data_IF_530814193304
#
_entry.id   IF_530814193304
#
_cell.length_a   1.000
_cell.length_b   1.000
_cell.length_c   1.000
_cell.angle_alpha   90.00
_cell.angle_beta   90.00
_cell.angle_gamma   90.00
#
_symmetry.space_group_name_H-M   'P 1'
#
loop_
_entity.id
_entity.type
_entity.pdbx_description
1 polymer ?
#
# COMPACT_ATOMS: atom_id res chain seq x y z
N UNK A 1 -3.59 17.39 -23.81
CA UNK A 1 -4.60 16.97 -23.33
C UNK A 1 -4.81 16.63 -21.93
N UNK A 2 -4.76 17.26 -20.63
CA UNK A 2 -4.72 17.13 -19.43
C UNK A 2 -5.73 16.54 -18.58
N UNK A 3 -6.32 15.71 -18.04
CA UNK A 3 -7.37 15.49 -17.11
C UNK A 3 -7.05 15.42 -15.85
N UNK A 4 -7.51 16.58 -14.79
CA UNK A 4 -7.47 16.53 -13.34
C UNK A 4 -8.07 16.15 -12.89
N UNK A 5 -7.86 15.47 -11.45
CA UNK A 5 -8.65 14.96 -10.36
C UNK A 5 -8.97 15.95 -9.28
N UNK A 6 -10.14 16.49 -9.51
CA UNK A 6 -10.29 17.36 -8.25
C UNK A 6 -11.71 16.62 -7.41
N UNK A 7 -11.31 16.68 -6.27
CA UNK A 7 -11.92 16.10 -4.95
C UNK A 7 -12.66 17.09 -4.23
N UNK A 8 -13.91 17.22 -4.03
CA UNK A 8 -13.97 18.72 -3.11
C UNK A 8 -15.26 18.09 -2.10
N UNK A 9 -15.35 18.01 -0.84
CA UNK A 9 -16.66 17.72 -0.32
C UNK A 9 -17.20 18.55 -0.26
N UNK A 10 -18.88 18.16 -0.74
CA UNK A 10 -20.38 18.66 -1.25
C UNK A 10 -20.89 18.99 0.54
N UNK A 11 -20.54 19.88 1.10
CA UNK A 11 -21.70 20.70 2.70
C UNK A 11 -22.99 20.65 2.13
N UNK A 12 -23.51 19.70 2.96
CA UNK A 12 -24.81 19.49 3.49
C UNK A 12 -25.16 19.13 4.62
N UNK A 13 -25.45 20.00 5.33
CA UNK A 13 -25.99 20.13 7.10
C UNK A 13 -26.76 18.72 7.15
N UNK A 14 -26.57 17.75 7.72
CA UNK A 14 -27.50 17.19 8.95
C UNK A 14 -27.00 16.54 9.73
N UNK A 15 -27.95 16.99 10.93
CA UNK A 15 -27.26 16.13 12.08
C UNK A 15 -27.72 14.73 12.32
N UNK A 16 -26.88 13.95 12.82
CA UNK A 16 -27.14 12.55 13.79
C UNK A 16 -26.02 11.71 13.94
N UNK A 17 -25.33 11.25 14.63
CA UNK A 17 -24.76 10.36 15.33
C UNK A 17 -23.28 9.47 14.47
N UNK A 18 -22.49 9.19 15.31
CA UNK A 18 -21.63 8.21 15.69
C UNK A 18 -21.43 6.80 14.87
N UNK A 19 -20.62 6.36 13.77
CA UNK A 19 -19.84 5.25 13.65
C UNK A 19 -18.73 5.05 12.65
N UNK A 20 -17.70 4.88 12.38
CA UNK A 20 -16.78 4.31 11.53
C UNK A 20 -17.56 3.61 10.08
N UNK A 21 -16.79 4.21 9.30
CA UNK A 21 -16.76 3.79 7.57
C UNK A 21 -17.71 5.53 7.12
N UNK A 22 -16.93 5.98 6.35
CA UNK A 22 -17.20 6.74 5.28
C UNK A 22 -16.53 7.07 4.34
N UNK A 23 -16.08 6.01 3.36
CA UNK A 23 -15.73 5.77 2.46
C UNK A 23 -16.83 5.81 1.12
N UNK A 24 -17.29 6.46 0.75
CA UNK A 24 -18.65 6.89 -0.04
C UNK A 24 -19.67 7.88 0.27
N UNK A 25 -19.40 9.07 0.18
CA UNK A 25 -20.75 9.79 -0.37
C UNK A 25 -20.15 11.12 -0.76
N UNK A 26 -20.20 11.49 -1.81
CA UNK A 26 -20.12 13.11 -2.13
C UNK A 26 -18.74 13.47 -2.90
N UNK A 27 -18.69 12.26 -4.07
CA UNK A 27 -17.20 12.87 -5.04
C UNK A 27 -18.04 13.78 -6.57
N UNK A 28 -17.53 15.29 -6.23
CA UNK A 28 -18.08 15.57 -7.79
C UNK A 28 -16.24 15.42 -8.63
N UNK A 29 -16.81 14.94 -9.30
CA UNK A 29 -15.61 15.03 -10.50
C UNK A 29 -15.85 16.08 -11.68
N UNK A 30 -15.00 17.09 -11.57
CA UNK A 30 -15.19 18.19 -12.39
C UNK A 30 -13.98 18.12 -13.56
N UNK A 31 -14.41 17.87 -14.85
CA UNK A 31 -13.97 18.05 -16.26
C UNK A 31 -13.43 19.17 -16.60
N UNK A 32 -12.21 20.04 -17.04
CA UNK A 32 -12.12 21.14 -17.63
C UNK A 32 -11.46 20.89 -19.19
N UNK A 33 -11.51 21.17 -20.00
CA UNK A 33 -11.01 21.71 -21.14
C UNK A 33 -10.06 23.21 -21.59
N UNK A 34 -9.22 23.35 -21.92
CA UNK A 34 -8.51 24.66 -22.80
C UNK A 34 -7.65 25.69 -22.13
N UNK A 35 -6.91 25.64 -23.49
CA UNK A 35 -5.50 27.19 -22.66
C UNK A 35 -6.54 28.13 -22.43
N UNK A 36 -6.59 29.29 -21.57
CA UNK A 36 -6.99 30.38 -20.75
C UNK A 36 -8.49 30.03 -20.27
N UNK A 37 -8.57 28.77 -19.74
CA UNK A 37 -10.22 28.59 -18.60
C UNK A 37 -9.40 29.37 -17.21
N UNK A 38 -10.13 29.98 -16.83
CA UNK A 38 -10.13 30.22 -15.36
C UNK A 38 -10.30 29.29 -14.42
N UNK A 39 -9.03 28.57 -13.99
CA UNK A 39 -10.06 27.52 -12.83
C UNK A 39 -10.21 28.38 -11.51
N UNK A 40 -11.34 28.65 -11.37
CA UNK A 40 -12.09 28.93 -10.02
C UNK A 40 -12.03 27.31 -9.47
N UNK A 41 -10.87 27.32 -8.93
CA UNK A 41 -10.71 25.96 -7.87
C UNK A 41 -11.63 26.87 -6.81
N UNK A 42 -12.98 26.01 -6.37
CA UNK A 42 -13.89 26.13 -5.52
C UNK A 42 -12.96 25.53 -4.17
N UNK A 43 -12.50 26.90 -4.19
CA UNK A 43 -10.92 27.09 -2.83
C UNK A 43 -11.38 26.17 -1.34
N UNK A 44 -12.54 26.80 -0.75
CA UNK A 44 -12.60 26.29 0.66
C UNK A 44 -12.82 24.90 1.10
N UNK A 45 -13.41 23.98 -0.04
CA UNK A 45 -13.81 22.67 0.54
C UNK A 45 -12.72 21.66 0.02
N UNK A 46 -11.07 22.14 -1.00
CA UNK A 46 -10.79 21.46 -1.64
C UNK A 46 -9.94 20.45 -0.13
N UNK A 47 -9.87 18.99 -0.45
CA UNK A 47 -9.26 18.40 0.89
C UNK A 47 -8.34 17.94 -0.09
N UNK A 48 -8.30 17.37 -0.72
CA UNK A 48 -7.19 16.32 -1.33
C UNK A 48 -7.26 17.11 -3.05
N UNK A 49 -5.66 16.66 -3.47
CA UNK A 49 -5.11 17.34 -5.23
C UNK A 49 -4.42 16.08 -5.81
N UNK A 50 -4.57 15.67 -6.85
CA UNK A 50 -3.85 14.95 -7.49
C UNK A 50 -3.57 15.43 -9.06
N UNK A 51 -1.78 15.44 -9.03
CA UNK A 51 -1.86 16.30 -10.88
C UNK A 51 -1.14 14.82 -11.54
N UNK A 52 -1.29 14.83 -12.87
CA UNK A 52 -1.57 14.14 -13.38
C UNK A 52 0.13 13.78 -13.52
N UNK A 53 0.13 12.10 -13.22
CA UNK A 53 1.88 11.64 -13.40
C UNK A 53 1.96 11.48 -14.73
N UNK A 54 2.41 12.57 -15.15
CA UNK A 54 3.26 12.59 -16.31
C UNK A 54 4.97 12.85 -16.47
N UNK A 55 5.81 12.02 -16.91
CA UNK A 55 7.11 12.07 -17.31
C UNK A 55 7.45 12.89 -18.09
N UNK A 56 6.77 13.58 -19.07
CA UNK A 56 6.73 14.51 -19.81
C UNK A 56 6.76 16.08 -19.67
N UNK A 57 5.64 15.74 -17.89
CA UNK A 57 5.96 17.21 -17.95
C UNK A 57 6.76 18.44 -17.27
N UNK A 58 6.95 19.39 -17.91
CA UNK A 58 8.46 20.02 -17.41
C UNK A 58 7.53 21.07 -16.06
N UNK A 59 8.22 20.54 -15.23
CA UNK A 59 7.54 21.05 -13.48
C UNK A 59 7.07 22.56 -13.38
N UNK A 60 7.79 22.98 -14.18
CA UNK A 60 7.08 24.65 -14.55
C UNK A 60 5.73 24.57 -14.56
N UNK A 61 5.04 23.66 -15.11
CA UNK A 61 3.98 23.67 -15.33
C UNK A 61 2.81 23.84 -13.97
N UNK A 62 3.47 23.47 -13.04
CA UNK A 62 2.73 23.00 -11.29
C UNK A 62 2.99 24.39 -10.75
N UNK A 63 3.64 25.37 -11.33
CA UNK A 63 3.63 26.66 -10.26
C UNK A 63 2.85 27.44 -10.40
N UNK A 64 1.70 27.87 -11.13
CA UNK A 64 0.80 28.53 -11.68
C UNK A 64 0.20 27.80 -10.53
N UNK A 65 -0.13 26.61 -10.27
CA UNK A 65 -1.14 25.80 -9.66
C UNK A 65 -0.72 25.96 -8.10
N UNK A 66 0.34 25.74 -7.84
CA UNK A 66 0.87 25.67 -6.22
C UNK A 66 0.24 27.16 -5.94
N UNK A 67 0.90 28.08 -6.58
CA UNK A 67 0.47 29.50 -6.05
C UNK A 67 -1.39 29.76 -6.26
N UNK A 68 -2.30 29.30 -6.86
CA UNK A 68 -3.38 28.95 -6.61
C UNK A 68 -4.10 27.98 -5.58
N UNK A 69 -3.24 27.21 -5.44
CA UNK A 69 -3.48 26.11 -4.22
C UNK A 69 -3.29 27.27 -3.00
N UNK A 70 -2.25 27.67 -2.66
CA UNK A 70 -2.06 28.96 -1.90
C UNK A 70 -2.86 29.72 -1.34
N UNK A 71 -3.55 30.36 -2.75
CA UNK A 71 -4.45 31.58 -2.73
C UNK A 71 -5.56 31.05 -2.27
N UNK A 72 -6.52 30.07 -2.83
CA UNK A 72 -7.57 29.68 -2.38
C UNK A 72 -7.87 28.65 -1.88
N UNK A 73 -6.85 27.38 -1.69
CA UNK A 73 -7.23 26.36 -0.65
C UNK A 73 -6.84 26.42 0.40
N UNK A 74 -7.32 26.39 1.54
CA UNK A 74 -7.09 26.85 3.33
C UNK A 74 -7.46 25.53 3.63
N UNK A 75 -8.22 24.54 3.08
CA UNK A 75 -8.51 23.35 3.57
C UNK A 75 -7.09 21.99 3.10
N UNK A 76 -6.61 22.21 2.29
CA UNK A 76 -5.61 21.00 1.45
C UNK A 76 -4.97 20.22 2.51
N UNK A 77 -5.38 18.91 2.58
CA UNK A 77 -4.87 17.82 3.71
C UNK A 77 -3.74 17.04 2.54
N UNK A 78 -4.24 16.50 1.61
CA UNK A 78 -3.61 15.66 0.94
C UNK A 78 -3.19 16.31 -0.67
N UNK A 79 -1.64 16.10 -1.28
CA UNK A 79 -1.48 16.45 -2.44
C UNK A 79 -0.47 15.38 -2.82
N UNK A 80 -0.86 15.03 -4.00
CA UNK A 80 -0.23 14.42 -5.29
C UNK A 80 0.44 14.92 -5.87
N UNK A 81 1.86 14.85 -6.57
CA UNK A 81 2.45 16.00 -7.41
C UNK A 81 3.58 15.90 -7.46
N UNK A 82 4.15 16.08 -9.25
CA UNK A 82 5.08 15.34 -9.61
C UNK A 82 5.99 17.38 -9.43
N UNK A 83 7.35 16.86 -9.22
CA UNK A 83 8.04 18.09 -8.86
C UNK A 83 9.29 17.93 -9.75
N UNK A 84 9.81 18.67 -10.53
CA UNK A 84 11.03 18.93 -11.81
C UNK A 84 12.07 20.01 -11.00
N UNK A 85 12.96 19.78 -12.15
CA UNK A 85 14.09 20.41 -11.96
C UNK A 85 14.32 22.25 -11.35
N UNK A 86 13.02 22.56 -11.72
CA UNK A 86 12.95 24.37 -11.28
C UNK A 86 12.77 24.72 -9.72
N UNK A 87 13.54 25.31 -9.26
CA UNK A 87 13.81 25.91 -7.74
C UNK A 87 12.08 26.66 -7.64
N UNK A 88 11.53 27.24 -9.10
CA UNK A 88 10.49 28.07 -8.33
C UNK A 88 9.52 27.17 -7.74
N UNK A 89 8.29 28.02 -6.85
CA UNK A 89 7.49 27.63 -6.39
C UNK A 89 7.49 26.73 -4.97
N UNK A 90 8.71 26.42 -4.67
CA UNK A 90 8.79 25.90 -3.77
C UNK A 90 8.15 26.49 -2.31
N UNK A 91 8.19 27.61 -2.21
CA UNK A 91 7.51 28.54 -1.05
C UNK A 91 6.18 28.59 -0.90
N UNK A 92 5.63 28.45 -2.30
CA UNK A 92 4.09 28.43 -2.77
C UNK A 92 3.49 27.05 -2.15
N UNK A 93 4.60 25.76 -1.96
CA UNK A 93 4.39 24.47 -1.83
C UNK A 93 4.48 24.55 -0.11
N UNK A 94 5.58 25.33 0.91
CA UNK A 94 5.98 25.05 1.59
C UNK A 94 4.51 26.29 2.82
N UNK A 95 3.69 26.92 2.19
CA UNK A 95 2.52 27.96 2.49
C UNK A 95 1.50 26.76 2.81
N UNK A 96 1.64 25.56 2.43
CA UNK A 96 0.38 25.15 2.65
C UNK A 96 0.20 24.00 3.91
N UNK A 97 0.04 24.75 5.02
CA UNK A 97 0.48 24.36 6.54
C UNK A 97 -0.73 23.37 6.96
N UNK A 98 -1.55 23.11 6.22
CA UNK A 98 -2.34 22.11 7.10
C UNK A 98 -2.45 20.81 6.27
N UNK A 99 -1.12 20.82 5.22
CA UNK A 99 -0.82 19.80 4.97
C UNK A 99 -0.55 17.93 5.49
N UNK A 100 -1.11 17.40 5.60
CA UNK A 100 -0.88 16.25 6.20
C UNK A 100 -0.32 15.05 5.73
N UNK A 101 -0.45 14.41 4.47
CA UNK A 101 0.23 14.11 3.44
C UNK A 101 0.61 14.68 1.77
N UNK A 102 1.95 14.15 1.78
CA UNK A 102 2.26 14.16 0.48
C UNK A 102 2.81 13.26 -0.32
N UNK A 103 2.54 13.15 -1.61
CA UNK A 103 2.99 11.77 -2.26
C UNK A 103 3.74 12.80 -3.07
N UNK A 104 5.07 13.05 -3.67
CA UNK A 104 6.09 13.83 -3.96
C UNK A 104 6.23 12.38 -5.44
N UNK A 105 6.55 12.88 -6.64
CA UNK A 105 7.51 12.20 -7.63
C UNK A 105 8.33 13.70 -7.95
N UNK A 106 9.46 13.08 -7.65
CA UNK A 106 10.82 13.75 -7.93
C UNK A 106 11.63 13.41 -8.67
N UNK A 107 11.75 14.90 -10.27
CA UNK A 107 12.68 14.01 -11.49
C UNK A 107 13.94 15.17 -11.71
N UNK A 108 14.66 14.78 -10.31
CA UNK A 108 15.79 15.60 -10.06
C UNK A 108 16.85 15.15 -9.47
N UNK A 109 17.61 15.67 -9.53
CA UNK A 109 19.54 15.08 -8.78
C UNK A 109 19.46 14.95 -7.14
N UNK A 110 20.19 13.91 -6.46
CA UNK A 110 20.26 13.92 -5.26
C UNK A 110 20.15 15.19 -4.55
N UNK A 111 20.89 16.00 -4.25
CA UNK A 111 21.50 17.15 -3.77
C UNK A 111 20.26 18.29 -3.88
N UNK A 112 19.18 18.15 -5.28
CA UNK A 112 18.18 19.16 -4.82
C UNK A 112 17.00 18.40 -3.85
N UNK A 113 16.79 16.68 -4.40
CA UNK A 113 15.76 16.06 -3.93
C UNK A 113 16.46 16.31 -1.98
N UNK A 114 17.32 16.37 -1.61
CA UNK A 114 17.82 16.57 -0.35
C UNK A 114 17.36 17.79 0.46
N UNK A 115 17.83 18.94 -0.70
CA UNK A 115 16.69 20.39 -0.32
C UNK A 115 15.69 20.44 -0.10
N UNK A 116 14.70 19.75 -1.18
CA UNK A 116 13.32 19.82 -1.24
C UNK A 116 12.53 18.88 0.24
N UNK A 117 13.39 17.93 0.54
CA UNK A 117 12.68 16.56 1.53
C UNK A 117 13.54 17.28 2.67
N UNK A 118 14.10 18.14 3.39
CA UNK A 118 15.04 18.84 4.38
C UNK A 118 13.52 20.31 4.41
N UNK A 119 12.97 20.49 3.23
CA UNK A 119 12.52 21.86 3.58
C UNK A 119 11.22 21.10 4.08
N UNK A 120 10.92 20.12 3.69
CA UNK A 120 9.20 19.50 4.26
C UNK A 120 9.00 19.81 5.92
N UNK A 121 10.09 20.17 6.64
CA UNK A 121 10.18 20.08 7.96
C UNK A 121 9.33 21.17 8.69
N UNK A 122 8.85 22.08 7.53
CA UNK A 122 7.98 23.05 7.24
C UNK A 122 6.97 22.92 8.08
N UNK A 123 6.12 21.86 7.20
CA UNK A 123 4.80 21.10 7.61
C UNK A 123 4.58 21.09 9.11
N UNK A 124 3.61 21.56 9.80
CA UNK A 124 3.71 21.47 11.01
C UNK A 124 3.22 20.26 10.76
N UNK A 125 1.74 19.76 10.09
CA UNK A 125 1.03 18.90 10.11
C UNK A 125 0.94 17.43 9.38
N UNK A 126 2.20 17.56 8.93
CA UNK A 126 3.08 16.73 7.46
C UNK A 126 2.91 14.88 8.66
N UNK A 127 2.67 14.54 8.15
CA UNK A 127 2.39 12.48 8.63
C UNK A 127 2.83 11.71 7.81
N UNK A 128 1.91 11.41 6.80
CA UNK A 128 2.55 10.58 5.29
C UNK A 128 3.26 11.44 4.38
N UNK A 129 4.63 10.72 4.30
CA UNK A 129 5.01 10.99 3.12
C UNK A 129 5.35 9.93 2.16
N UNK A 130 4.97 9.70 0.61
CA UNK A 130 5.28 8.87 -0.05
C UNK A 130 5.99 9.61 -1.09
N UNK A 131 7.17 9.11 -1.70
CA UNK A 131 8.36 9.66 -2.25
C UNK A 131 8.99 8.60 -3.55
N UNK A 132 9.11 9.31 -4.28
CA UNK A 132 9.80 8.28 -5.76
C UNK A 132 10.22 9.28 -6.29
N UNK A 133 11.93 8.99 -6.41
CA UNK A 133 12.81 9.79 -6.77
C UNK A 133 14.22 8.63 -6.90
N UNK A 134 14.19 8.99 -8.37
CA UNK A 134 15.38 7.70 -8.76
C UNK A 134 17.00 8.17 -8.96
N UNK A 135 17.08 9.03 -8.09
CA UNK A 135 18.63 9.23 -7.41
C UNK A 135 18.81 9.74 -6.00
N UNK A 136 17.24 9.27 -5.25
CA UNK A 136 18.16 10.36 -4.15
C UNK A 136 18.61 9.06 -2.48
N UNK A 137 19.02 9.02 -2.03
CA UNK A 137 20.13 8.80 -1.08
C UNK A 137 19.86 8.61 0.45
N UNK A 138 18.21 9.36 0.40
CA UNK A 138 17.76 9.59 1.92
C UNK A 138 18.44 10.45 2.61
N UNK A 139 19.36 11.74 2.27
CA UNK A 139 19.98 12.70 3.27
C UNK A 139 19.02 13.57 3.55
N UNK A 140 19.05 13.83 4.32
CA UNK A 140 17.94 14.48 5.32
C UNK A 140 16.80 14.13 5.62
N UNK A 141 16.42 12.85 5.09
CA UNK A 141 14.92 12.36 5.28
C UNK A 141 14.59 12.48 6.79
N UNK A 142 15.84 11.84 7.56
CA UNK A 142 15.29 11.64 9.20
C UNK A 142 15.44 13.00 9.87
N UNK A 143 15.12 14.35 9.21
CA UNK A 143 14.44 15.53 10.00
C UNK A 143 13.06 15.19 10.04
N UNK A 144 12.61 14.74 9.35
CA UNK A 144 11.30 14.46 9.32
C UNK A 144 10.41 13.95 10.30
N UNK A 145 10.83 13.79 11.78
CA UNK A 145 10.66 12.64 12.96
C UNK A 145 8.87 12.71 13.59
N UNK A 146 8.66 13.80 12.98
CA UNK A 146 7.16 13.63 13.10
C UNK A 146 5.86 12.50 12.09
N UNK A 147 6.82 11.97 11.33
CA UNK A 147 5.98 10.70 10.56
C UNK A 147 5.60 9.63 11.04
N UNK A 148 4.24 9.69 10.63
CA UNK A 148 3.89 8.18 11.09
C UNK A 148 3.46 6.79 9.73
N UNK A 149 3.73 7.58 8.53
CA UNK A 149 3.39 6.96 7.46
C UNK A 149 4.86 7.40 6.72
N UNK A 150 5.56 6.40 6.03
CA UNK A 150 6.99 6.57 5.08
C UNK A 150 7.11 5.72 4.03
N UNK A 151 6.86 6.03 2.58
CA UNK A 151 6.81 4.90 1.72
C UNK A 151 8.06 5.58 0.45
N UNK A 152 8.94 4.88 0.51
CA UNK A 152 10.07 5.23 -0.30
C UNK A 152 10.57 4.56 -1.30
N UNK A 153 9.51 3.49 -1.42
CA UNK A 153 9.57 1.95 -2.19
C UNK A 153 10.46 2.38 -4.00
N UNK A 154 9.93 3.95 -4.34
CA UNK A 154 10.95 3.94 -5.64
C UNK A 154 11.87 5.20 -5.93
N UNK A 155 12.47 4.91 -4.50
CA UNK A 155 13.94 5.48 -4.06
C UNK A 155 15.40 4.82 -4.16
N UNK A 156 15.33 4.41 -5.49
CA UNK A 156 16.90 2.75 -5.79
C UNK A 156 17.69 3.91 -5.31
N UNK A 157 18.32 5.07 -5.06
CA UNK A 157 19.46 5.54 -4.47
C UNK A 157 19.37 5.66 -3.19
N UNK A 158 18.50 4.98 -2.33
CA UNK A 158 18.39 4.99 -1.06
C UNK A 158 19.48 4.11 0.16
N UNK A 159 20.10 5.30 0.69
CA UNK A 159 21.07 3.96 1.51
C UNK A 159 20.54 3.43 2.12
N UNK A 160 21.18 2.13 2.92
CA UNK A 160 20.83 1.47 4.57
C UNK A 160 21.38 2.70 5.50
N UNK A 161 22.23 3.58 5.57
CA UNK A 161 22.18 4.18 7.13
C UNK A 161 21.37 5.24 6.47
N UNK A 162 20.96 5.93 6.09
CA UNK A 162 19.93 7.34 5.89
C UNK A 162 18.56 6.47 6.37
N UNK A 163 18.28 4.97 6.19
CA UNK A 163 17.36 4.26 6.61
C UNK A 163 17.29 4.15 8.13
N UNK A 164 18.19 3.49 8.34
CA UNK A 164 18.83 3.60 10.48
C UNK A 164 18.87 4.82 10.81
N UNK A 165 19.40 6.27 10.22
CA UNK A 165 19.10 7.57 10.65
C UNK A 165 17.35 7.49 11.04
N UNK A 166 16.70 7.15 9.81
CA UNK A 166 15.36 7.41 9.82
C UNK A 166 14.46 6.70 11.11
N UNK A 167 14.95 5.56 11.29
CA UNK A 167 14.74 4.42 12.41
C UNK A 167 14.80 5.66 13.46
N UNK A 168 16.17 5.89 13.65
CA UNK A 168 16.54 6.50 15.38
C UNK A 168 15.74 7.88 15.71
N UNK A 169 14.95 8.12 14.70
CA UNK A 169 14.70 9.71 14.71
C UNK A 169 12.97 9.30 14.63
N UNK A 170 12.37 8.91 13.86
CA UNK A 170 10.79 8.88 13.45
C UNK A 170 10.17 7.87 14.50
N UNK A 171 10.18 7.89 15.48
CA UNK A 171 9.85 7.67 17.14
C UNK A 171 7.93 6.98 17.18
N UNK A 172 7.63 7.82 15.94
CA UNK A 172 6.02 7.45 15.34
C UNK A 172 5.62 6.75 14.08
N UNK A 173 6.75 6.43 13.88
CA UNK A 173 6.38 5.84 12.62
C UNK A 173 5.84 4.36 13.00
N UNK A 174 4.56 4.37 12.17
CA UNK A 174 3.79 3.31 12.22
C UNK A 174 3.52 2.43 10.75
N UNK A 175 4.21 3.08 9.35
CA UNK A 175 4.15 2.42 8.52
C UNK A 175 5.33 2.86 7.88
N UNK A 176 6.17 1.36 7.17
CA UNK A 176 7.33 2.11 6.72
C UNK A 176 7.40 1.00 5.05
N UNK A 177 7.34 1.39 4.25
CA UNK A 177 7.64 0.79 2.93
C UNK A 177 9.23 1.22 2.31
N UNK A 178 10.07 0.42 2.55
CA UNK A 178 11.36 0.58 1.54
C UNK A 178 11.83 -0.63 0.65
N UNK A 179 11.68 -0.07 -0.87
CA UNK A 179 11.76 -1.40 -1.98
C UNK A 179 13.20 -1.69 -1.47
N UNK A 180 13.86 -1.77 -2.69
CA UNK A 180 15.70 -2.25 -2.52
C UNK A 180 16.19 -1.25 -2.14
N UNK A 181 16.84 -1.47 -1.13
CA UNK A 181 18.11 -0.19 -0.68
C UNK A 181 20.05 -0.46 -1.36
N UNK A 182 20.13 0.70 -1.23
CA UNK A 182 21.74 0.38 -1.46
C UNK A 182 22.31 0.01 -0.14
N UNK A 183 23.46 -0.62 -0.13
CA UNK A 183 24.22 -1.02 1.19
C UNK A 183 23.32 -1.11 2.36
N UNK A 184 22.02 -1.97 2.32
CA UNK A 184 21.62 -2.84 3.61
C UNK A 184 22.21 -3.68 4.10
N UNK A 185 22.55 -3.28 5.45
CA UNK A 185 23.64 -4.22 6.40
C UNK A 185 22.39 -4.55 7.50
N UNK A 186 23.60 -5.57 8.52
CA UNK A 186 22.62 -6.45 9.40
C UNK A 186 22.43 -4.86 10.57
N UNK A 187 23.35 -4.12 10.71
CA UNK A 187 23.26 -2.68 11.85
C UNK A 187 22.26 -1.95 11.56
N UNK A 188 21.91 -1.82 9.58
CA UNK A 188 20.51 -1.05 9.27
C UNK A 188 19.46 -1.97 10.22
N UNK A 189 19.32 -3.06 9.97
CA UNK A 189 18.19 -3.91 10.13
C UNK A 189 18.24 -3.63 11.73
N UNK A 190 19.18 -4.03 12.75
CA UNK A 190 18.92 -3.83 13.92
C UNK A 190 18.66 -3.03 14.61
N UNK A 191 18.97 -1.55 13.62
CA UNK A 191 18.06 -0.26 14.15
C UNK A 191 16.59 -0.29 13.94
N UNK A 192 16.31 -0.94 12.73
CA UNK A 192 15.04 -0.99 12.58
C UNK A 192 14.41 -1.71 13.84
N UNK A 193 14.74 -2.99 14.01
CA UNK A 193 14.40 -3.48 15.17
C UNK A 193 14.13 -2.52 16.53
N UNK A 194 15.35 -2.03 16.69
CA UNK A 194 15.44 -2.13 17.97
C UNK A 194 14.81 -0.24 18.21
N UNK A 195 14.64 0.21 17.07
CA UNK A 195 13.80 1.41 17.34
C UNK A 195 12.76 1.61 17.09
N UNK A 196 12.14 1.01 15.82
CA UNK A 196 10.71 0.98 15.13
C UNK A 196 9.73 0.15 15.98
N UNK A 197 9.35 0.28 16.91
CA UNK A 197 9.06 -0.71 17.93
C UNK A 197 7.25 -0.20 17.96
N UNK A 198 6.78 0.44 17.60
CA UNK A 198 5.46 0.97 17.28
C UNK A 198 5.04 0.52 15.59
N UNK A 199 5.59 0.36 15.39
CA UNK A 199 5.40 -0.25 13.29
C UNK A 199 4.76 -1.54 13.03
N UNK A 200 3.33 -0.93 12.32
CA UNK A 200 2.34 -1.46 12.42
C UNK A 200 2.18 -2.75 10.95
N UNK A 201 2.90 -1.67 10.26
CA UNK A 201 3.14 -2.13 8.81
C UNK A 201 4.11 -2.28 8.34
N UNK A 202 4.85 -3.20 7.66
CA UNK A 202 6.14 -2.95 6.77
C UNK A 202 6.16 -3.94 5.48
N UNK A 203 6.84 -2.85 4.48
CA UNK A 203 6.82 -3.63 3.18
C UNK A 203 8.88 -3.54 2.73
N UNK A 204 9.06 -4.56 2.07
CA UNK A 204 10.25 -4.77 2.21
C UNK A 204 10.94 -5.48 1.10
N UNK A 205 11.85 -5.35 0.89
CA UNK A 205 12.54 -6.56 -0.54
C UNK A 205 13.89 -7.33 0.12
N UNK A 206 13.89 -8.25 0.84
CA UNK A 206 15.02 -9.34 1.05
C UNK A 206 15.64 -10.03 -0.15
N UNK A 207 15.34 -9.58 -1.56
CA UNK A 207 15.91 -10.02 -2.33
C UNK A 207 17.38 -9.78 -3.18
N UNK A 208 17.50 -8.68 -2.42
CA UNK A 208 19.26 -7.79 -2.68
C UNK A 208 19.90 -7.87 -1.03
N UNK A 209 19.19 -7.87 -0.36
CA UNK A 209 19.78 -8.51 1.65
C UNK A 209 20.96 -9.63 1.32
N UNK A 210 21.76 -8.73 2.26
CA UNK A 210 23.45 -10.19 2.74
C UNK A 210 22.72 -11.32 2.91
N UNK A 211 22.62 -12.05 2.97
CA UNK A 211 22.53 -13.68 3.74
C UNK A 211 22.63 -13.48 5.10
N UNK A 212 23.56 -12.81 5.77
CA UNK A 212 23.92 -12.53 6.94
C UNK A 212 22.92 -11.78 7.72
N UNK A 213 21.92 -11.04 6.81
CA UNK A 213 20.94 -10.20 7.76
C UNK A 213 19.48 -10.94 8.67
N UNK A 214 19.55 -10.92 9.65
CA UNK A 214 18.55 -11.60 10.22
C UNK A 214 17.36 -11.13 10.24
N UNK A 215 16.62 -11.00 9.11
CA UNK A 215 15.34 -11.06 8.68
C UNK A 215 14.24 -11.44 9.62
N UNK A 216 14.48 -12.97 10.16
CA UNK A 216 13.56 -13.47 10.56
C UNK A 216 12.84 -13.07 12.04
N UNK A 217 14.27 -12.11 12.90
CA UNK A 217 13.83 -11.33 13.38
C UNK A 217 13.24 -10.54 13.65
N UNK A 218 12.21 -9.72 12.33
CA UNK A 218 11.05 -9.19 12.80
C UNK A 218 9.50 -9.84 13.32
N UNK A 219 9.60 -10.71 13.59
CA UNK A 219 8.89 -11.53 13.83
C UNK A 219 8.71 -10.82 15.73
N UNK A 220 9.63 -10.26 16.14
CA UNK A 220 9.99 -9.58 17.47
C UNK A 220 9.19 -8.42 17.46
N UNK A 221 8.69 -7.63 16.19
CA UNK A 221 8.29 -6.13 16.18
C UNK A 221 6.81 -6.16 16.83
N UNK A 222 6.51 -5.53 17.99
CA UNK A 222 5.32 -5.91 18.78
C UNK A 222 4.17 -5.60 18.42
N UNK A 223 4.10 -4.78 17.58
CA UNK A 223 2.82 -4.11 16.80
C UNK A 223 2.68 -4.57 15.22
N UNK A 224 3.89 -4.98 14.73
CA UNK A 224 3.47 -5.56 13.28
C UNK A 224 1.94 -6.72 13.24
N UNK A 225 1.42 -6.03 12.08
CA UNK A 225 0.01 -6.74 11.69
C UNK A 225 0.04 -6.79 10.50
N UNK A 226 0.64 -5.99 9.63
CA UNK A 226 0.90 -6.07 8.40
C UNK A 226 2.49 -6.23 7.29
N UNK A 227 2.49 -7.87 6.28
CA UNK A 227 3.82 -7.80 6.33
C UNK A 227 3.68 -7.68 5.05
N UNK A 228 4.58 -7.61 3.99
CA UNK A 228 4.86 -7.18 2.20
C UNK A 228 5.79 -8.15 2.63
N UNK A 229 6.42 -8.77 1.72
CA UNK A 229 7.91 -9.47 1.84
C UNK A 229 8.00 -10.08 -0.13
N UNK A 230 9.23 -8.60 -0.61
CA UNK A 230 9.36 -9.35 -1.97
C UNK A 230 10.36 -10.16 -1.86
N UNK A 231 10.73 -11.81 -2.10
CA UNK A 231 11.94 -12.41 -2.30
C UNK A 231 11.93 -13.76 -3.34
N UNK A 232 12.66 -13.69 -3.34
CA UNK A 232 13.15 -14.99 -4.88
C UNK A 232 12.81 -16.48 -3.37
N UNK A 233 13.60 -16.34 -2.05
CA UNK A 233 14.14 -17.21 -1.65
C UNK A 233 13.97 -16.83 0.18
N UNK A 234 12.65 -17.69 0.58
CA UNK A 234 12.20 -17.43 1.83
C UNK A 234 12.67 -18.51 2.81
N UNK A 235 13.66 -18.18 3.69
CA UNK A 235 14.06 -19.34 4.78
C UNK A 235 12.99 -19.81 5.95
N UNK A 236 12.85 -21.03 6.30
CA UNK A 236 12.04 -21.79 6.94
C UNK A 236 12.07 -21.08 8.35
N UNK A 237 13.53 -20.59 9.09
CA UNK A 237 13.31 -20.04 10.20
C UNK A 237 12.61 -18.88 10.18
N UNK A 238 12.09 -18.11 9.11
CA UNK A 238 11.21 -16.45 9.01
C UNK A 238 9.68 -17.14 9.34
N UNK A 239 9.71 -18.31 8.52
CA UNK A 239 8.07 -18.90 8.81
C UNK A 239 7.69 -19.77 10.45
N UNK A 240 8.71 -19.77 10.93
CA UNK A 240 8.91 -20.16 12.23
C UNK A 240 8.88 -18.99 13.30
N UNK A 241 9.56 -17.87 12.75
CA UNK A 241 9.79 -16.78 13.90
C UNK A 241 8.00 -16.39 13.74
N UNK A 242 7.52 -16.35 12.31
CA UNK A 242 6.34 -15.49 12.48
C UNK A 242 4.76 -16.35 12.91
N UNK A 243 5.35 -17.47 12.84
CA UNK A 243 4.40 -18.15 13.82
C UNK A 243 4.44 -18.72 15.36
N UNK A 244 5.27 -17.87 15.74
CA UNK A 244 5.67 -17.82 17.00
C UNK A 244 5.56 -16.09 17.49
N UNK A 245 5.30 -15.28 16.92
CA UNK A 245 5.13 -13.81 16.86
C UNK A 245 4.69 -13.53 18.42
N UNK A 246 5.21 -12.90 19.11
CA UNK A 246 4.43 -12.17 19.75
C UNK A 246 3.90 -10.86 19.82
N UNK A 247 3.30 -10.51 20.88
CA UNK A 247 2.32 -9.28 20.79
C UNK A 247 1.09 -9.37 20.05
N UNK A 248 1.37 -8.41 19.19
CA UNK A 248 0.14 -8.00 18.03
C UNK A 248 0.01 -9.05 17.55
N UNK A 249 -1.47 -9.92 16.88
CA UNK A 249 -1.43 -10.93 16.10
C UNK A 249 -1.12 -10.62 13.81
N UNK A 250 -0.44 -11.39 13.46
CA UNK A 250 -0.22 -11.08 11.97
C UNK A 250 -1.54 -11.53 11.75
N UNK A 251 -1.90 -9.98 10.79
CA UNK A 251 -3.60 -9.80 9.97
C UNK A 251 -3.42 -9.80 8.56
N UNK A 252 -2.12 -9.27 7.99
CA UNK A 252 -1.83 -9.30 6.58
C UNK A 252 -0.73 -9.47 6.09
N UNK A 253 -0.10 -10.98 5.14
CA UNK A 253 1.11 -11.10 5.15
C UNK A 253 1.06 -11.84 3.72
N UNK A 254 1.94 -10.78 2.49
CA UNK A 254 2.08 -11.04 1.48
C UNK A 254 3.29 -11.47 0.98
N UNK A 255 3.64 -12.63 0.30
CA UNK A 255 5.13 -13.41 0.28
C UNK A 255 4.89 -12.93 -1.12
N UNK A 256 5.93 -12.36 -1.83
CA UNK A 256 5.47 -11.75 -3.20
C UNK A 256 7.16 -12.20 -3.62
N UNK A 257 7.37 -12.99 -4.94
CA UNK A 257 8.42 -13.41 -5.64
C UNK A 257 9.23 -15.01 -5.59
N UNK A 258 8.65 -15.76 -4.83
CA UNK A 258 9.05 -17.01 -4.35
C UNK A 258 7.95 -17.91 -4.66
N UNK A 259 8.35 -18.93 -5.09
CA UNK A 259 7.45 -20.13 -5.45
C UNK A 259 7.70 -20.92 -3.78
N UNK A 260 6.59 -21.02 -3.09
CA UNK A 260 6.85 -21.49 -1.50
C UNK A 260 6.62 -22.97 -1.87
N UNK A 261 7.27 -24.21 -1.07
CA UNK A 261 6.96 -25.15 -1.08
C UNK A 261 5.60 -25.72 -0.39
N UNK A 262 4.58 -26.73 -0.50
CA UNK A 262 3.87 -27.14 0.24
C UNK A 262 3.94 -27.22 1.64
N UNK A 263 4.53 -27.79 2.22
CA UNK A 263 5.17 -27.73 3.58
C UNK A 263 4.99 -26.39 3.77
N UNK A 264 6.12 -25.27 3.59
CA UNK A 264 6.25 -23.57 3.52
C UNK A 264 4.68 -23.77 4.10
N UNK A 265 3.34 -23.36 3.31
CA UNK A 265 2.21 -23.18 2.69
C UNK A 265 1.45 -23.54 3.95
N UNK A 266 1.77 -24.82 4.42
CA UNK A 266 1.31 -25.41 5.10
C UNK A 266 1.34 -25.03 6.96
N UNK A 267 3.07 -24.65 7.01
CA UNK A 267 3.08 -24.02 8.17
C UNK A 267 2.66 -22.33 8.42
N UNK A 268 2.58 -21.56 7.23
CA UNK A 268 1.88 -20.32 7.07
C UNK A 268 0.40 -20.33 7.67
N UNK A 269 -0.09 -21.54 7.34
CA UNK A 269 -1.37 -21.76 7.80
C UNK A 269 -1.86 -22.05 9.38
N UNK A 270 -1.03 -22.20 9.88
CA UNK A 270 -0.85 -21.91 11.66
C UNK A 270 -1.04 -21.01 12.12
N UNK A 271 -0.74 -19.89 11.05
CA UNK A 271 -1.34 -18.60 11.69
C UNK A 271 -2.27 -17.83 11.42
N UNK A 272 -3.65 -18.54 12.28
CA UNK A 272 -4.69 -18.23 12.27
C UNK A 272 -5.61 -17.32 12.21
N UNK A 273 -4.82 -16.25 12.91
CA UNK A 273 -5.27 -14.86 13.10
C UNK A 273 -4.91 -14.25 11.62
N UNK A 274 -4.25 -14.24 10.52
CA UNK A 274 -4.38 -14.13 9.36
C UNK A 274 -6.06 -13.72 8.37
N UNK A 275 -6.43 -12.28 8.15
CA UNK A 275 -7.22 -12.28 7.16
C UNK A 275 -6.87 -11.86 5.90
N UNK A 276 -5.85 -11.66 5.76
CA UNK A 276 -5.07 -11.41 4.04
C UNK A 276 -3.81 -12.15 3.91
N UNK A 277 -4.14 -12.78 2.60
CA UNK A 277 -2.55 -13.82 2.65
C UNK A 277 -2.61 -13.47 0.85
N UNK A 278 -1.29 -13.36 0.69
CA UNK A 278 -1.21 -13.46 -0.71
C UNK A 278 0.57 -14.57 -0.85
N UNK A 279 0.11 -15.32 -1.19
CA UNK A 279 1.46 -16.78 -1.46
C UNK A 279 1.41 -17.29 -3.28
N UNK A 280 2.66 -17.78 -3.34
CA UNK A 280 2.73 -18.17 -4.61
C UNK A 280 3.00 -19.83 -4.65
N UNK A 281 3.11 -20.60 -5.34
CA UNK A 281 3.18 -22.11 -4.63
C UNK A 281 2.64 -23.06 -5.90
N UNK A 282 3.69 -24.05 -6.10
CA UNK A 282 3.34 -24.78 -6.93
C UNK A 282 2.89 -26.01 -6.89
N UNK A 283 1.74 -26.16 -5.93
CA UNK A 283 0.40 -27.09 -5.33
C UNK A 283 -0.27 -26.62 -4.65
N UNK A 284 -1.13 -27.11 -4.00
CA UNK A 284 -2.45 -26.45 -3.48
C UNK A 284 -2.59 -27.41 -2.32
N UNK A 285 -2.23 -26.84 -1.24
CA UNK A 285 -2.23 -27.83 0.27
C UNK A 285 -3.63 -27.25 0.64
N UNK A 286 -5.03 -27.73 0.13
CA UNK A 286 -6.20 -27.17 0.05
C UNK A 286 -6.58 -27.30 1.71
N UNK A 287 -6.39 -28.10 2.78
CA UNK A 287 -6.56 -29.27 4.09
C UNK A 287 -5.85 -27.94 4.00
N UNK A 288 -4.97 -27.73 4.26
CA UNK A 288 -4.14 -25.94 5.22
C UNK A 288 -4.83 -25.32 5.04
N UNK A 289 -4.86 -24.66 4.35
CA UNK A 289 -5.63 -23.55 3.53
C UNK A 289 -6.87 -22.95 4.27
N UNK A 290 -7.92 -23.74 3.79
CA UNK A 290 -8.97 -23.87 5.17
C UNK A 290 -9.89 -23.60 6.35
N UNK A 291 -8.13 -23.87 7.14
CA UNK A 291 -8.02 -23.89 8.39
C UNK A 291 -7.69 -21.99 9.02
N UNK A 292 -7.79 -21.78 7.65
CA UNK A 292 -7.72 -20.14 7.84
C UNK A 292 -9.18 -20.03 7.95
N UNK A 293 -9.55 -19.83 9.17
CA UNK A 293 -11.54 -19.33 8.82
C UNK A 293 -11.47 -17.63 9.30
N UNK A 294 -10.61 -17.49 9.75
CA UNK A 294 -10.95 -15.78 9.53
C UNK A 294 -10.63 -14.72 8.19
N UNK A 295 -9.83 -15.30 7.37
CA UNK A 295 -9.60 -15.05 5.97
C UNK A 295 -10.43 -14.47 5.42
N UNK A 296 -10.70 -13.05 5.19
CA UNK A 296 -11.40 -12.38 3.85
C UNK A 296 -11.17 -12.02 2.81
N UNK A 297 -9.51 -12.18 2.78
CA UNK A 297 -8.79 -11.89 1.32
C UNK A 297 -7.92 -13.01 0.93
N UNK A 298 -7.64 -13.92 -0.08
CA UNK A 298 -6.79 -14.82 -0.65
C UNK A 298 -6.56 -14.58 -2.07
N UNK A 299 -5.15 -14.14 -2.09
CA UNK A 299 -4.10 -14.23 -3.39
C UNK A 299 -3.40 -15.41 -3.49
N UNK A 300 -3.86 -16.50 -4.72
CA UNK A 300 -3.11 -17.21 -5.03
C UNK A 300 -2.51 -17.07 -6.06
N UNK A 301 -1.40 -17.91 -6.06
CA UNK A 301 -0.79 -18.16 -7.89
C UNK A 301 -0.32 -19.69 -7.53
N UNK A 302 -0.94 -20.47 -7.84
CA UNK A 302 -0.97 -22.04 -7.83
C UNK A 302 -1.91 -22.82 -8.98
N UNK A 303 -1.70 -23.90 -9.72
CA UNK A 303 -2.52 -24.59 -10.63
C UNK A 303 -3.28 -25.73 -9.51
N UNK A 304 -5.13 -24.84 -9.79
CA UNK A 304 -5.96 -25.05 -8.61
C UNK A 304 -7.32 -25.51 -10.31
N UNK A 305 -8.11 -26.68 -9.76
CA UNK A 305 -9.24 -26.69 -10.18
C UNK A 305 -10.52 -25.99 -10.06
N UNK A 306 -11.20 -26.43 -10.66
CA UNK A 306 -12.98 -25.60 -10.12
C UNK A 306 -13.50 -25.81 -9.15
N UNK A 307 -13.16 -27.55 -9.07
CA UNK A 307 -13.61 -28.32 -7.54
C UNK A 307 -13.24 -27.92 -6.69
N UNK A 308 -11.52 -27.72 -6.39
CA UNK A 308 -10.69 -26.99 -5.34
C UNK A 308 -11.02 -25.76 -4.84
N UNK A 309 -11.59 -24.72 -6.09
CA UNK A 309 -11.81 -23.44 -5.77
C UNK A 309 -13.38 -23.24 -5.19
N UNK A 310 -14.41 -24.67 -5.53
CA UNK A 310 -15.21 -24.58 -4.43
C UNK A 310 -15.48 -25.26 -2.85
N UNK A 311 -14.41 -26.26 -2.87
CA UNK A 311 -13.78 -26.39 -1.52
C UNK A 311 -13.09 -25.41 -0.90
N UNK A 312 -12.53 -24.94 -1.39
CA UNK A 312 -11.46 -23.32 -1.06
C UNK A 312 -13.06 -22.48 -0.33
N UNK A 313 -14.13 -21.69 -1.08
CA UNK A 313 -14.99 -20.83 -0.88
C UNK A 313 -16.21 -22.11 0.04
N UNK A 314 -16.01 -23.54 0.35
CA UNK A 314 -16.39 -23.88 1.71
C UNK A 314 -16.21 -23.96 2.77
N UNK A 315 -14.61 -23.98 2.59
CA UNK A 315 -14.06 -24.18 3.68
C UNK A 315 -13.69 -23.12 4.28
N UNK A 316 -13.45 -21.79 3.89
CA UNK A 316 -13.31 -20.66 4.28
C UNK A 316 -14.41 -19.60 4.62
N UNK A 317 -15.30 -19.58 5.39
CA UNK A 317 -16.61 -19.06 5.67
C UNK A 317 -16.69 -17.57 5.38
N UNK A 318 -15.92 -16.91 5.92
CA UNK A 318 -15.41 -15.75 5.92
C UNK A 318 -14.89 -14.14 5.01
N UNK A 319 -14.36 -15.86 3.93
CA UNK A 319 -14.08 -15.09 2.59
C UNK A 319 -14.74 -14.03 2.03
N UNK A 320 -14.15 -13.01 1.80
CA UNK A 320 -15.09 -11.74 0.60
C UNK A 320 -14.53 -11.42 -0.84
N UNK A 321 -12.98 -12.04 -0.54
CA UNK A 321 -11.82 -11.81 -1.92
C UNK A 321 -10.94 -12.79 -2.41
N UNK A 322 -11.01 -13.41 -3.45
CA UNK A 322 -10.31 -14.62 -3.86
C UNK A 322 -9.68 -14.10 -5.15
N UNK A 323 -8.73 -13.92 -5.31
CA UNK A 323 -8.21 -13.67 -6.73
C UNK A 323 -6.68 -15.17 -6.47
N UNK A 324 -7.20 -15.31 -8.08
CA UNK A 324 -6.11 -16.61 -8.82
C UNK A 324 -5.56 -15.89 -9.78
N UNK A 325 -4.00 -16.16 -9.21
CA UNK A 325 -3.18 -15.50 -10.33
C UNK A 325 -2.69 -16.44 -11.62
N UNK A 326 -3.49 -15.90 -12.89
CA UNK A 326 -3.35 -17.31 -14.03
C UNK A 326 -2.51 -18.26 -13.94
N UNK A 327 -2.86 -19.51 -14.26
CA UNK A 327 -2.84 -20.39 -15.13
C UNK A 327 -3.87 -20.93 -15.87
N UNK A 328 -3.69 -21.05 -16.94
CA UNK A 328 -4.86 -21.28 -18.26
C UNK A 328 -5.28 -22.23 -17.93
N UNK A 329 -5.49 -23.26 -16.97
CA UNK A 329 -6.19 -24.03 -16.84
C UNK A 329 -7.88 -24.40 -16.02
N UNK A 330 -8.00 -23.04 -15.65
CA UNK A 330 -9.20 -22.87 -15.36
C UNK A 330 -10.10 -22.75 -16.37
N UNK A 331 -11.66 -24.20 -15.99
CA UNK A 331 -12.67 -23.67 -17.26
C UNK A 331 -13.50 -22.37 -15.76
N UNK A 332 -13.51 -20.96 -16.53
CA UNK A 332 -14.10 -19.90 -16.08
C UNK A 332 -15.81 -20.04 -15.92
N UNK A 333 -16.49 -20.62 -17.55
CA UNK A 333 -17.74 -21.09 -17.58
C UNK A 333 -18.03 -22.49 -16.41
N UNK A 334 -17.82 -23.44 -16.09
CA UNK A 334 -18.10 -23.93 -15.04
C UNK A 334 -17.83 -23.80 -13.85
N UNK A 335 -17.00 -22.85 -13.41
CA UNK A 335 -17.03 -22.29 -12.48
C UNK A 335 -18.44 -21.39 -11.96
N UNK A 336 -18.09 -20.62 -12.40
CA UNK A 336 -19.79 -19.37 -12.77
C UNK A 336 -20.78 -20.19 -12.06
N UNK A 337 -21.22 -21.38 -13.07
CA UNK A 337 -22.28 -22.12 -13.07
C UNK A 337 -22.05 -23.20 -11.43
N UNK A 338 -20.88 -23.23 -11.12
CA UNK A 338 -20.59 -24.34 -9.61
C UNK A 338 -20.67 -23.31 -8.49
N UNK A 339 -19.74 -22.12 -8.67
CA UNK A 339 -20.64 -21.27 -7.42
C UNK A 339 -21.75 -20.63 -7.26
N UNK A 340 -22.18 -20.56 -8.26
CA UNK A 340 -23.26 -19.89 -8.29
C UNK A 340 -24.52 -21.26 -8.32
N UNK A 341 -24.49 -22.42 -7.97
CA UNK A 341 -25.35 -23.40 -7.37
C UNK A 341 -24.95 -23.20 -6.13
N UNK A 342 -23.33 -23.29 -5.89
CA UNK A 342 -23.69 -23.21 -3.82
C UNK A 342 -23.76 -21.50 -3.37
N UNK A 343 -23.64 -21.21 -3.89
CA UNK A 343 -23.66 -19.95 -3.15
C UNK A 343 -25.79 -19.87 -3.31
N UNK A 344 -26.08 -20.31 -3.95
CA UNK A 344 -27.85 -20.43 -4.14
C UNK A 344 -28.47 -21.32 -2.93
N UNK A 345 -27.14 -22.37 -2.38
CA UNK A 345 -27.62 -23.04 -0.81
C UNK A 345 -27.13 -22.54 0.15
N UNK A 346 -26.57 -21.47 -0.05
CA UNK A 346 -26.21 -20.95 1.11
C UNK A 346 -27.06 -19.25 1.48
N UNK A 347 -27.64 -18.90 1.07
CA UNK A 347 -27.88 -17.81 1.04
C UNK A 347 -28.26 -17.30 1.86
N UNK A 348 -28.33 -17.69 3.17
CA UNK A 348 -28.76 -17.47 4.46
C UNK A 348 -26.70 -16.84 5.17
N UNK A 349 -26.04 -16.91 5.00
CA UNK A 349 -24.51 -17.11 5.47
C UNK A 349 -24.07 -15.90 4.37
N UNK A 350 -23.98 -16.01 3.33
CA UNK A 350 -22.97 -15.19 2.39
C UNK A 350 -23.92 -14.30 1.34
N UNK A 351 -23.44 -12.97 1.54
CA UNK A 351 -24.41 -12.20 0.73
C UNK A 351 -23.79 -11.89 -0.72
N UNK A 352 -22.05 -12.10 -0.43
CA UNK A 352 -21.27 -11.44 -2.09
C UNK A 352 -19.92 -11.82 -1.82
N UNK A 353 -19.35 -12.66 -2.96
CA UNK A 353 -18.13 -12.77 -3.19
C UNK A 353 -17.50 -12.18 -4.11
N UNK A 354 -16.02 -11.98 -4.17
CA UNK A 354 -15.40 -11.21 -5.63
C UNK A 354 -14.51 -12.51 -5.52
N UNK A 355 -14.85 -13.47 -7.06
CA UNK A 355 -13.57 -14.28 -7.72
C UNK A 355 -12.48 -13.42 -9.04
N UNK A 356 -11.19 -13.09 -8.78
CA UNK A 356 -10.43 -12.64 -10.09
C UNK A 356 -9.70 -13.72 -9.80
N UNK A 357 -9.35 -13.83 -11.60
CA UNK A 357 -8.67 -14.29 -12.30
C UNK A 357 -7.47 -13.43 -13.39
N UNK A 358 -6.72 -12.71 -12.32
CA UNK A 358 -5.89 -11.82 -13.02
C UNK A 358 -4.25 -11.07 -12.43
N UNK A 359 -3.60 -11.16 -13.05
CA UNK A 359 -2.45 -9.97 -12.83
C UNK A 359 -2.59 -8.60 -12.40
N UNK A 360 -3.93 -8.16 -13.38
CA UNK A 360 -4.07 -6.82 -12.86
C UNK A 360 -5.73 -6.48 -12.22
N UNK A 361 -6.40 -5.73 -11.66
CA UNK A 361 -7.46 -5.76 -10.82
C UNK A 361 -8.41 -5.61 -11.39
N UNK A 362 -8.18 -5.56 -13.12
CA UNK A 362 -9.04 -4.57 -14.10
C UNK A 362 -9.71 -5.37 -15.10
N UNK A 363 -9.21 -6.75 -15.09
CA UNK A 363 -9.32 -8.24 -16.33
C UNK A 363 -10.55 -9.60 -15.52
N UNK A 364 -11.14 -9.95 -15.94
CA UNK A 364 -11.86 -11.36 -15.52
C UNK A 364 -12.37 -11.18 -13.72
N UNK A 365 -13.46 -10.11 -13.74
CA UNK A 365 -13.85 -10.46 -12.19
C UNK A 365 -15.21 -10.93 -12.07
N UNK A 366 -15.03 -12.07 -11.71
CA UNK A 366 -16.60 -13.01 -11.25
C UNK A 366 -17.40 -12.33 -10.31
N UNK A 367 -18.20 -11.37 -10.12
CA UNK A 367 -19.20 -11.17 -8.94
C UNK A 367 -20.33 -12.15 -9.12
N UNK A 368 -20.09 -13.10 -7.72
CA UNK A 368 -20.46 -13.74 -7.16
C UNK A 368 -21.81 -13.19 -6.24
N UNK A 369 -23.02 -13.39 -6.69
CA UNK A 369 -24.16 -12.53 -6.02
C UNK A 369 -25.14 -13.70 -5.80
N UNK A 370 -25.55 -13.67 -4.46
CA UNK A 370 -27.03 -14.88 -4.07
C UNK A 370 -28.21 -14.55 -4.68
N UNK A 371 -28.88 -14.13 -5.86
CA UNK A 371 -29.77 -13.85 -6.64
C UNK A 371 -30.65 -13.76 -5.48
N UNK A 372 -31.67 -12.80 -5.32
CA UNK A 372 -33.11 -12.29 -4.44
C UNK A 372 -33.65 -13.29 -5.29
#
# INVERSE_FOLDING_TARGET
MHRVKLFAVAGHQQEVTDEDDEEGQGAVEVEGEGENAEWNIVGEDLVSYESESNRSSTGDQHLWLLRSLRSHCTNLKHLKMTFGRTRGGWDDLYSLKQLKSLHAELHMGDRWCSDFVYNLKQFPCLRKLTLSAVSYSGRDLHVLDQLEYLDVDYCDGLDGKSLADCCQTMKQLRHLDFGCLQNFSESTFESLLTNCQQLESLVFDVGHLDSTVPYEMLCHLPRLRYLNVWTCYLRDSFIEGLMNKQGSPLESLFLEGCALSADQIKHLCNISTLKELRVNCDTVPLEDLVKLKSLLNLHISMPITTGQIVDLLQGLPRLKFLNILDRDDVDKVNLGRSVHTWMSAQREQRRKIKVCFSNSYTDDILWLESSG
#
